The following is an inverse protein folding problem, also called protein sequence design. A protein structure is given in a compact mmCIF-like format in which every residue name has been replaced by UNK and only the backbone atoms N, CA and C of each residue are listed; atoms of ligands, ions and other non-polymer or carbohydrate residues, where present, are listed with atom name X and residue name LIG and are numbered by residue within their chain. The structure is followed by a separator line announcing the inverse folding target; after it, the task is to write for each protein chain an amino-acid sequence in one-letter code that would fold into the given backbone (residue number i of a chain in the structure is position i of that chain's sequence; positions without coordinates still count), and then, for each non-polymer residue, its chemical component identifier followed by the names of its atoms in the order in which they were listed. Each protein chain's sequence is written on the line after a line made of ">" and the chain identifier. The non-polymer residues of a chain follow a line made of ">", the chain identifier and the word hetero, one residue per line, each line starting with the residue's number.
data_IF_014618838691
#
_entry.id   IF_014618838691
#
_cell.length_a   1.000
_cell.length_b   1.000
_cell.length_c   1.000
_cell.angle_alpha   90.00
_cell.angle_beta   90.00
_cell.angle_gamma   90.00
#
_symmetry.space_group_name_H-M   'P 1'
#
loop_
_entity.id
_entity.type
_entity.pdbx_description
1 polymer ?
#
# COMPACT_ATOMS: atom_id res chain seq x y z
N UNK A 1 21.62 -1.55 2.33
CA UNK A 1 20.39 -2.17 1.37
C UNK A 1 18.80 -1.17 1.40
N UNK A 2 18.85 -0.83 0.43
CA UNK A 2 17.66 -0.03 0.20
C UNK A 2 16.22 0.01 0.49
N UNK A 3 14.98 -0.11 1.34
CA UNK A 3 13.86 -0.48 1.73
C UNK A 3 12.96 -0.53 0.48
N UNK A 4 11.99 -1.32 -0.18
CA UNK A 4 11.32 -1.53 -1.33
C UNK A 4 9.79 -1.46 -0.57
N UNK A 5 9.44 -0.79 -1.29
CA UNK A 5 7.57 -0.42 -0.89
C UNK A 5 7.31 -0.99 -2.34
N UNK A 6 6.22 -1.69 -2.20
CA UNK A 6 5.12 -1.69 -3.29
C UNK A 6 4.11 -1.17 -3.26
N UNK A 7 3.22 -0.22 -4.20
CA UNK A 7 2.02 0.26 -3.97
C UNK A 7 1.18 -0.28 -5.82
N UNK A 8 0.08 -1.26 -5.56
CA UNK A 8 -0.63 -1.78 -6.63
C UNK A 8 -2.09 -1.66 -6.41
N UNK A 9 -2.01 -0.49 -7.32
CA UNK A 9 -3.51 0.07 -7.50
C UNK A 9 -3.51 0.18 -9.20
N UNK A 10 -4.77 0.09 -9.02
CA UNK A 10 -5.15 0.36 -10.85
C UNK A 10 -5.30 2.11 -11.21
N UNK A 11 -5.27 2.89 -10.10
CA UNK A 11 -5.18 4.06 -10.41
C UNK A 11 -3.96 4.21 -10.16
N UNK A 12 -3.39 5.31 -11.48
CA UNK A 12 -1.90 5.49 -11.45
C UNK A 12 -1.81 7.08 -10.87
N UNK A 13 -2.59 7.88 -11.38
CA UNK A 13 -2.29 8.71 -10.79
C UNK A 13 -2.63 9.07 -8.96
N UNK A 14 -3.33 8.18 -8.35
CA UNK A 14 -3.61 8.30 -6.94
C UNK A 14 -2.04 7.45 -6.16
N UNK A 15 -1.67 6.07 -6.92
CA UNK A 15 -0.34 5.84 -6.75
C UNK A 15 0.83 6.90 -6.74
N UNK A 16 0.97 7.21 -8.19
CA UNK A 16 1.98 8.25 -7.92
C UNK A 16 1.86 9.32 -6.75
N UNK A 17 0.46 9.84 -6.62
CA UNK A 17 0.53 10.76 -5.61
C UNK A 17 1.24 10.00 -4.07
N UNK A 18 0.34 8.87 -3.81
CA UNK A 18 0.80 8.21 -2.58
C UNK A 18 2.76 7.83 -2.61
N UNK A 19 2.90 7.70 -3.75
CA UNK A 19 4.52 7.30 -4.17
C UNK A 19 5.43 8.79 -3.48
N UNK A 20 5.10 10.35 -3.34
CA UNK A 20 5.50 11.47 -3.51
C UNK A 20 5.14 11.39 -2.39
N UNK A 21 4.18 11.08 -1.42
CA UNK A 21 3.94 11.19 -0.01
C UNK A 21 5.08 10.58 0.97
N UNK A 22 5.22 8.97 0.46
CA UNK A 22 6.05 8.41 0.74
C UNK A 22 7.57 9.11 0.73
N UNK A 23 8.16 9.70 -0.31
CA UNK A 23 9.59 10.14 -0.33
C UNK A 23 9.37 11.40 0.56
N UNK A 24 8.67 12.02 0.70
CA UNK A 24 8.78 13.44 1.06
C UNK A 24 8.12 13.09 2.64
N UNK A 25 8.18 11.94 2.98
CA UNK A 25 7.42 11.03 4.73
C UNK A 25 8.63 10.48 5.04
N UNK A 26 9.41 9.62 4.20
CA UNK A 26 10.62 8.44 4.70
C UNK A 26 12.20 8.89 3.58
N UNK A 27 12.72 9.13 4.29
CA UNK A 27 14.19 9.48 3.59
C UNK A 27 14.56 7.57 3.45
N UNK A 28 15.26 7.40 1.65
CA UNK A 28 16.13 6.45 1.33
C UNK A 28 15.11 5.23 1.26
N UNK A 29 13.79 5.46 0.45
CA UNK A 29 12.79 4.31 0.37
C UNK A 29 13.03 4.24 -1.37
N UNK A 30 13.15 3.03 -1.75
CA UNK A 30 12.35 2.67 -3.26
C UNK A 30 10.84 2.18 -3.47
N UNK A 31 10.23 2.91 -4.35
CA UNK A 31 8.54 2.54 -4.46
C UNK A 31 8.71 2.43 -5.53
N UNK A 32 7.70 1.20 -5.99
CA UNK A 32 7.40 0.71 -7.18
C UNK A 32 5.85 0.46 -7.24
N UNK A 33 5.59 1.40 -8.19
CA UNK A 33 4.25 1.06 -8.79
C UNK A 33 3.72 -0.23 -9.43
N UNK A 34 2.24 -0.71 -9.11
CA UNK A 34 2.05 -1.44 -10.37
C UNK A 34 0.56 -1.35 -10.35
N UNK A 35 0.09 -1.26 -11.29
CA UNK A 35 -1.46 -1.34 -11.97
C UNK A 35 -2.19 -2.59 -12.09
N UNK A 36 -1.94 -3.46 -11.49
CA UNK A 36 -2.07 -4.55 -11.91
C UNK A 36 -1.47 -6.22 -10.80
N UNK A 37 -2.25 -6.54 -10.62
CA UNK A 37 -1.76 -7.92 -9.63
C UNK A 37 -0.68 -8.95 -10.74
N UNK A 38 -1.19 -8.73 -11.67
CA UNK A 38 -0.02 -9.46 -12.63
C UNK A 38 0.81 -8.48 -12.81
N UNK A 39 1.27 -7.40 -13.19
CA UNK A 39 2.44 -6.47 -12.97
C UNK A 39 3.30 -6.80 -11.66
N UNK A 40 2.63 -6.83 -10.44
CA UNK A 40 3.46 -7.00 -9.54
C UNK A 40 3.92 -8.67 -9.34
N UNK A 41 3.13 -9.00 -9.62
CA UNK A 41 3.36 -10.92 -9.94
C UNK A 41 4.70 -10.88 -10.70
N UNK A 42 4.99 -10.67 -12.14
CA UNK A 42 6.08 -10.21 -12.88
C UNK A 42 7.34 -9.84 -12.48
N UNK A 43 7.31 -9.43 -11.27
CA UNK A 43 8.45 -8.76 -10.63
C UNK A 43 8.84 -9.47 -8.91
N UNK A 44 8.20 -10.26 -9.07
CA UNK A 44 8.24 -11.30 -7.43
C UNK A 44 9.33 -11.68 -6.68
N UNK A 45 10.41 -11.35 -7.63
CA UNK A 45 12.31 -11.47 -7.13
C UNK A 45 12.37 -10.27 -6.36
N UNK A 46 11.34 -9.11 -6.00
CA UNK A 46 12.04 -8.03 -5.53
C UNK A 46 11.07 -8.72 -3.57
N UNK A 47 12.44 -8.01 -2.65
CA UNK A 47 12.02 -8.66 -1.55
C UNK A 47 11.16 -7.06 -1.33
N UNK A 48 10.29 -6.78 -0.93
CA UNK A 48 9.14 -5.88 -0.51
C UNK A 48 9.05 -5.46 1.20
N UNK A 49 9.47 -4.70 1.71
CA UNK A 49 9.16 -4.36 3.45
C UNK A 49 7.62 -4.29 3.57
N UNK A 50 6.87 -3.39 2.89
CA UNK A 50 5.39 -2.81 3.06
C UNK A 50 4.76 -2.99 1.80
N UNK A 51 3.53 -3.33 1.37
CA UNK A 51 2.78 -3.43 0.03
C UNK A 51 1.59 -2.82 0.54
N UNK A 52 1.25 -1.74 -0.23
CA UNK A 52 -0.42 -0.75 -0.11
C UNK A 52 -0.57 -0.96 -1.12
N UNK A 53 -1.97 -1.96 -1.13
CA UNK A 53 -2.84 -2.65 -2.54
C UNK A 53 -4.53 -1.60 -2.42
N UNK A 54 -4.88 -1.60 -3.30
CA UNK A 54 -6.35 -1.12 -3.53
C UNK A 54 -7.27 -2.06 -2.69
N UNK A 55 -7.95 -1.71 -2.18
CA UNK A 55 -9.04 -2.54 -1.49
C UNK A 55 -9.82 -3.86 -2.13
N UNK A 56 -10.34 -3.51 -3.93
CA UNK A 56 -10.39 -4.31 -4.72
C UNK A 56 -9.77 -5.29 -5.23
N UNK A 57 -8.82 -5.01 -5.64
CA UNK A 57 -7.48 -5.82 -5.94
C UNK A 57 -7.22 -7.13 -4.44
N UNK A 58 -6.98 -6.62 -3.34
CA UNK A 58 -6.52 -7.04 -2.20
C UNK A 58 -7.66 -8.52 -1.91
N UNK A 59 -9.34 -7.64 -1.90
CA UNK A 59 -10.80 -8.37 -1.80
C UNK A 59 -10.15 -10.04 -2.57
N UNK A 60 -9.91 -9.37 -4.06
CA UNK A 60 -9.61 -10.75 -5.00
C UNK A 60 -8.39 -11.57 -4.85
N UNK A 61 -7.80 -11.18 -4.12
CA UNK A 61 -6.16 -11.75 -3.92
C UNK A 61 -6.10 -11.61 -2.24
N UNK A 62 -7.00 -11.85 -1.61
CA UNK A 62 -7.07 -11.83 0.01
C UNK A 62 -5.77 -13.46 0.82
N UNK A 63 -5.63 -14.29 -0.07
CA UNK A 63 -5.28 -15.64 0.81
C UNK A 63 -3.62 -15.55 -0.13
N UNK A 64 -3.54 -14.41 -0.43
CA UNK A 64 -2.18 -13.98 -0.89
C UNK A 64 -1.14 -13.14 0.41
N UNK A 65 -2.46 -12.60 0.72
CA UNK A 65 -1.67 -11.27 1.63
C UNK A 65 -2.23 -11.19 3.07
N UNK A 66 -3.08 -12.35 3.66
CA UNK A 66 -3.05 -13.02 4.78
C UNK A 66 -2.18 -13.22 5.69
N UNK A 67 -1.07 -13.54 5.72
CA UNK A 67 -0.01 -14.41 6.13
C UNK A 67 0.77 -13.00 6.18
N UNK A 68 0.53 -12.00 5.56
CA UNK A 68 1.40 -10.80 4.80
C UNK A 68 0.59 -9.17 5.80
N UNK A 69 -0.48 -9.69 6.59
CA UNK A 69 -1.07 -8.27 7.16
C UNK A 69 -0.57 -7.53 7.55
N UNK A 70 0.25 -7.61 8.57
CA UNK A 70 1.24 -6.62 9.05
C UNK A 70 2.15 -6.07 8.26
N UNK A 71 2.48 -6.78 6.91
CA UNK A 71 2.98 -5.67 6.15
C UNK A 71 2.51 -4.95 5.35
N UNK A 72 1.31 -5.40 5.05
CA UNK A 72 -0.12 -4.52 3.97
C UNK A 72 -0.45 -3.52 4.96
N UNK A 73 -0.91 -2.49 4.12
CA UNK A 73 -1.66 -1.13 3.76
C UNK A 73 -2.90 -1.02 3.11
N UNK A 74 -4.54 -1.32 3.05
CA UNK A 74 -5.38 -1.33 2.23
C UNK A 74 -5.51 0.11 1.70
N UNK A 75 -5.33 0.41 0.59
CA UNK A 75 -5.99 1.95 0.11
C UNK A 75 -7.36 1.73 -0.25
N UNK A 76 -8.40 2.38 0.42
CA UNK A 76 -9.65 2.44 0.77
C UNK A 76 -9.85 4.14 0.45
N UNK A 77 -11.59 4.31 -0.09
CA UNK A 77 -11.98 5.67 -0.17
C UNK A 77 -12.88 5.44 0.93
N UNK A 78 -12.64 6.36 2.38
CA UNK A 78 -13.38 6.57 3.79
C UNK A 78 -12.78 4.74 4.53
N UNK A 79 -13.83 4.40 5.29
CA UNK A 79 -13.42 3.87 6.46
C UNK A 79 -13.75 2.14 5.92
N UNK A 80 -12.66 1.06 6.04
CA UNK A 80 -13.37 0.07 5.82
C UNK A 80 -12.58 -1.06 6.94
N UNK A 81 -14.01 -1.32 8.17
CA UNK A 81 -14.01 -2.16 9.17
C UNK A 81 -13.48 -3.74 9.09
N UNK A 82 -13.74 -3.80 7.49
CA UNK A 82 -13.40 -5.50 7.21
C UNK A 82 -12.42 -5.78 7.13
N UNK A 83 -11.14 -5.10 6.46
CA UNK A 83 -9.86 -5.69 6.42
C UNK A 83 -9.44 -4.90 7.82
N UNK A 84 -9.48 -3.94 8.39
CA UNK A 84 -9.33 -4.01 9.74
C UNK A 84 -9.59 -5.49 10.57
N UNK A 85 -10.60 -5.06 10.71
CA UNK A 85 -10.72 -6.80 11.94
C UNK A 85 -10.05 -7.76 10.86
N UNK A 86 -9.32 -7.86 9.77
CA UNK A 86 -8.62 -9.01 9.89
C UNK A 86 -7.16 -8.55 9.87
N UNK A 87 -6.80 -8.10 10.81
CA UNK A 87 -5.25 -7.21 11.05
C UNK A 87 -4.78 -6.49 10.23
N UNK A 88 -5.37 -6.20 9.23
CA UNK A 88 -4.63 -5.28 7.84
C UNK A 88 -4.53 -3.62 8.80
N UNK A 89 -3.61 -2.92 8.17
CA UNK A 89 -3.70 -1.59 8.07
C UNK A 89 -4.61 -0.85 7.10
N UNK A 90 -5.17 -0.17 7.38
CA UNK A 90 -6.40 0.75 6.59
C UNK A 90 -5.95 2.61 6.42
N UNK A 91 -5.78 2.84 4.71
CA UNK A 91 -5.17 4.09 4.41
C UNK A 91 -6.68 4.58 3.86
N UNK A 92 -7.38 5.80 4.27
CA UNK A 92 -7.99 6.30 3.60
C UNK A 92 -7.36 7.18 2.81
N UNK A 93 -7.32 7.59 0.92
CA UNK A 93 -6.98 8.06 0.24
C UNK A 93 -7.89 9.14 0.30
N UNK A 94 -8.83 9.48 0.46
CA UNK A 94 -9.67 10.52 0.80
C UNK A 94 -9.55 11.54 1.66
N UNK A 95 -8.69 11.35 2.57
CA UNK A 95 -8.03 12.18 3.10
C UNK A 95 -7.02 12.99 3.18
N UNK A 96 -6.64 13.94 3.77
CA UNK A 96 -5.61 15.35 3.07
C UNK A 96 -4.23 14.72 3.03
N UNK A 97 -3.37 15.41 2.11
CA UNK A 97 -2.14 15.02 2.44
C UNK A 97 -1.22 15.02 3.80
N UNK A 98 -1.55 16.13 4.13
CA UNK A 98 -1.02 15.81 6.26
C UNK A 98 -1.86 14.67 6.63
N UNK A 99 -2.88 14.86 6.50
CA UNK A 99 -3.32 13.49 7.37
C UNK A 99 -2.72 11.86 6.41
N UNK A 100 -2.61 12.22 5.25
CA UNK A 100 -2.25 10.61 5.31
C UNK A 100 -0.65 10.41 5.15
N UNK A 101 0.19 11.63 5.54
CA UNK A 101 1.72 11.60 5.80
C UNK A 101 1.66 11.50 7.52
N UNK A 102 0.87 11.40 8.10
CA UNK A 102 0.51 11.23 9.45
C UNK A 102 0.52 9.77 9.42
N UNK A 103 -0.80 9.31 9.07
CA UNK A 103 -0.85 8.00 9.68
C UNK A 103 -0.20 7.22 8.76
N UNK A 104 0.84 7.27 8.00
CA UNK A 104 1.97 6.85 7.31
C UNK A 104 2.85 6.49 8.95
N UNK A 105 3.04 7.35 9.54
CA UNK A 105 4.11 7.68 10.61
C UNK A 105 3.75 6.36 11.76
N UNK A 106 2.31 6.09 11.88
CA UNK A 106 2.24 5.22 12.87
C UNK A 106 1.48 3.90 12.34
N UNK A 107 2.39 3.26 11.20
CA UNK A 107 1.82 2.27 10.38
C UNK A 107 3.21 1.45 10.56
N UNK A 108 2.58 0.30 11.55
CA UNK A 108 4.33 -0.76 11.36
C UNK A 108 4.23 -1.78 10.83
#
# INVERSE_FOLDING_TARGET
>A
MTPCIAIIDRNTLGATALRNILWSTFSDVEVHLYNSMESFIRDSNRHFIHFFIESDILFRHIDEFITLRKQTTVLSVGRSSKFENEGFNVLDISANENEIAEKLLHIQ
#
